data_IF_823896387013
#
_entry.id   IF_823896387013
#
_cell.length_a   1.000
_cell.length_b   1.000
_cell.length_c   1.000
_cell.angle_alpha   90.00
_cell.angle_beta   90.00
_cell.angle_gamma   90.00
#
_symmetry.space_group_name_H-M   'P 1'
#
loop_
_entity.id
_entity.type
_entity.pdbx_description
1 polymer ?
#
# COMPACT_ATOMS: atom_id res chain seq x y z
N UNK A 1 -7.31 8.11 -23.05
CA UNK A 1 -8.61 7.08 -22.21
C UNK A 1 -7.96 6.68 -20.57
N UNK A 2 -8.47 7.01 -19.98
CA UNK A 2 -7.57 6.23 -18.21
C UNK A 2 -7.62 5.02 -18.29
N UNK A 3 -6.68 4.63 -17.90
CA UNK A 3 -5.86 3.48 -17.48
C UNK A 3 -6.33 3.11 -15.88
N UNK A 4 -6.91 3.37 -15.32
CA UNK A 4 -7.52 3.43 -14.16
C UNK A 4 -8.40 2.35 -13.80
N UNK A 5 -7.98 1.32 -13.12
CA UNK A 5 -8.72 0.39 -12.67
C UNK A 5 -9.23 0.53 -11.73
N UNK A 6 -10.70 -0.69 -11.26
CA UNK A 6 -10.83 -0.70 -9.97
C UNK A 6 -10.13 -0.70 -8.42
N UNK A 7 -8.88 -1.60 -9.20
CA UNK A 7 -8.25 -1.90 -7.69
C UNK A 7 -7.46 -0.34 -7.60
N UNK A 8 -6.90 -0.08 -8.57
CA UNK A 8 -6.59 1.83 -8.53
C UNK A 8 -7.32 2.41 -7.85
N UNK A 9 -8.68 2.65 -8.51
CA UNK A 9 -9.75 3.09 -7.41
C UNK A 9 -10.05 3.04 -5.62
N UNK A 10 -10.32 1.78 -5.56
CA UNK A 10 -9.77 1.08 -4.20
C UNK A 10 -8.60 1.28 -3.59
N UNK A 11 -7.39 1.42 -3.99
CA UNK A 11 -5.86 1.95 -3.12
C UNK A 11 -6.33 3.36 -3.45
N UNK A 12 -6.32 4.67 -4.33
CA UNK A 12 -6.78 6.07 -4.28
C UNK A 12 -7.59 6.55 -3.12
N UNK A 13 -8.91 5.55 -2.92
CA UNK A 13 -10.05 6.16 -2.30
C UNK A 13 -9.15 5.54 -0.69
N UNK A 14 -8.88 4.99 -0.52
CA UNK A 14 -8.19 4.22 0.76
C UNK A 14 -7.25 5.62 1.60
N UNK A 15 -5.84 5.77 0.24
CA UNK A 15 -5.36 6.72 0.83
C UNK A 15 -5.71 8.05 1.02
N UNK A 16 -7.02 8.84 0.13
CA UNK A 16 -7.80 9.76 0.40
C UNK A 16 -8.20 9.65 1.56
N UNK A 17 -8.86 8.58 2.33
CA UNK A 17 -9.45 8.49 3.79
C UNK A 17 -8.14 8.82 4.52
N UNK A 18 -6.98 8.37 4.66
CA UNK A 18 -5.88 8.82 5.03
C UNK A 18 -5.79 10.44 5.05
N UNK A 19 -5.38 11.20 3.80
CA UNK A 19 -5.21 12.23 3.93
C UNK A 19 -6.95 13.28 4.64
N UNK A 20 -8.08 12.31 4.35
CA UNK A 20 -9.22 13.01 4.90
C UNK A 20 -9.52 12.98 5.99
N UNK A 21 -8.66 12.17 7.11
CA UNK A 21 -8.81 11.68 8.10
C UNK A 21 -8.66 12.79 9.44
N UNK A 22 -9.58 13.73 10.31
CA UNK A 22 -8.77 14.97 10.79
C UNK A 22 -8.19 14.55 12.09
N UNK A 23 -8.52 13.17 12.96
CA UNK A 23 -8.44 12.82 13.58
C UNK A 23 -7.00 11.78 13.34
N UNK A 24 -5.76 12.22 14.74
CA UNK A 24 -4.66 11.73 14.19
C UNK A 24 -4.45 10.73 14.03
N UNK A 25 -5.02 9.72 15.46
CA UNK A 25 -5.10 8.24 15.68
C UNK A 25 -5.72 7.61 14.80
N UNK A 26 -6.95 8.15 14.26
CA UNK A 26 -7.46 6.94 13.40
C UNK A 26 -6.91 7.16 11.92
N UNK A 27 -6.02 8.30 11.64
CA UNK A 27 -5.43 8.70 10.45
C UNK A 27 -4.24 7.36 10.56
N UNK A 28 -3.52 7.13 11.65
CA UNK A 28 -2.38 6.39 11.92
C UNK A 28 -2.98 4.49 11.91
N UNK A 29 -4.53 4.81 12.33
CA UNK A 29 -5.17 3.49 12.56
C UNK A 29 -5.18 2.53 10.95
N UNK A 30 -5.61 3.74 10.49
CA UNK A 30 -5.96 3.42 8.86
C UNK A 30 -4.70 2.94 8.18
N UNK A 31 -3.56 3.86 8.51
CA UNK A 31 -1.83 3.69 8.16
C UNK A 31 -1.65 1.94 8.06
N UNK A 32 -1.48 1.77 9.71
CA UNK A 32 -1.51 0.52 10.21
C UNK A 32 -2.30 -0.71 9.89
N UNK A 33 -3.56 -0.68 9.67
CA UNK A 33 -4.60 -1.09 8.93
C UNK A 33 -4.01 -2.48 7.74
N UNK A 34 -4.04 -0.97 6.32
CA UNK A 34 -3.43 -1.07 5.48
C UNK A 34 -1.96 -1.75 5.40
N UNK A 35 -0.93 -1.80 6.12
CA UNK A 35 0.38 -2.54 6.01
C UNK A 35 -0.04 -4.06 6.51
N UNK A 36 -1.09 -4.46 7.10
CA UNK A 36 -1.50 -5.45 7.92
C UNK A 36 -2.45 -6.54 6.39
N UNK A 37 -2.79 -5.29 6.06
CA UNK A 37 -3.76 -6.18 4.56
C UNK A 37 -2.69 -6.21 3.74
N UNK A 38 -1.70 -5.51 3.64
CA UNK A 38 -0.44 -5.94 2.65
C UNK A 38 0.11 -7.27 2.81
N UNK A 39 0.70 -6.92 4.31
CA UNK A 39 1.64 -8.16 4.84
C UNK A 39 0.82 -9.40 4.40
N UNK A 40 -0.63 -9.49 5.19
CA UNK A 40 -1.54 -10.92 4.71
C UNK A 40 -1.70 -11.13 3.13
N UNK A 41 -2.04 -9.93 2.08
CA UNK A 41 -1.77 -10.50 0.84
C UNK A 41 -0.03 -11.09 0.40
N UNK A 42 0.70 -10.67 0.54
CA UNK A 42 1.98 -11.14 0.31
C UNK A 42 2.24 -12.32 1.00
N UNK A 43 1.68 -12.61 1.95
CA UNK A 43 1.89 -13.79 2.77
C UNK A 43 1.15 -15.21 1.68
N UNK A 44 -0.15 -14.50 1.68
CA UNK A 44 -1.07 -15.10 0.53
C UNK A 44 -0.22 -15.95 -0.32
N UNK A 45 0.08 -14.59 -1.28
CA UNK A 45 0.43 -15.05 -3.08
C UNK A 45 2.02 -15.77 -2.48
N UNK A 46 2.59 -15.92 -1.28
CA UNK A 46 3.90 -16.55 -1.51
C UNK A 46 3.20 -18.23 -1.52
N UNK A 47 2.27 -18.11 -0.79
CA UNK A 47 2.00 -19.76 -0.20
C UNK A 47 1.04 -20.04 -1.73
N UNK A 48 0.79 -19.35 -2.65
CA UNK A 48 -0.33 -19.86 -3.70
C UNK A 48 0.66 -20.16 -4.98
N UNK A 49 1.97 -19.44 -4.79
CA UNK A 49 3.11 -19.49 -5.49
C UNK A 49 3.89 -20.78 -5.54
N UNK A 50 3.79 -21.66 -7.01
CA UNK A 50 4.48 -22.70 -6.98
C UNK A 50 6.16 -22.61 -6.75
N UNK A 51 7.04 -23.64 -6.54
CA UNK A 51 8.33 -23.30 -6.16
C UNK A 51 9.05 -22.43 -7.01
N UNK A 52 8.76 -22.62 -8.43
CA UNK A 52 9.83 -22.46 -9.55
C UNK A 52 9.00 -20.57 -9.69
N UNK A 53 7.62 -20.39 -9.19
CA UNK A 53 7.35 -19.27 -9.55
C UNK A 53 8.18 -18.52 -7.85
N UNK A 54 8.11 -19.25 -6.75
CA UNK A 54 8.56 -18.70 -5.66
C UNK A 54 10.00 -18.40 -5.82
N UNK A 55 10.57 -18.82 -6.52
CA UNK A 55 12.20 -18.79 -6.58
C UNK A 55 12.03 -17.47 -7.72
N UNK A 56 11.39 -17.23 -8.97
CA UNK A 56 11.35 -15.99 -9.78
C UNK A 56 11.12 -14.81 -8.56
N UNK A 57 10.45 -14.74 -8.00
CA UNK A 57 9.45 -13.93 -6.94
C UNK A 57 9.99 -13.10 -5.85
N UNK A 58 10.46 -13.65 -5.27
CA UNK A 58 11.29 -14.03 -4.29
C UNK A 58 12.00 -13.20 -3.89
N UNK A 59 13.02 -12.14 -4.66
CA UNK A 59 13.46 -10.31 -4.59
C UNK A 59 12.27 -9.60 -4.31
N UNK A 60 11.07 -9.83 -5.23
CA UNK A 60 9.79 -8.57 -5.24
C UNK A 60 9.09 -8.58 -4.05
N UNK A 61 9.06 -9.78 -3.72
CA UNK A 61 8.27 -10.29 -2.67
C UNK A 61 8.99 -9.55 -0.93
N UNK A 62 10.21 -9.88 -1.42
CA UNK A 62 10.92 -9.25 -0.34
C UNK A 62 11.14 -7.57 -0.05
N UNK A 63 11.12 -7.11 -1.51
CA UNK A 63 11.77 -5.89 -1.29
C UNK A 63 10.08 -5.20 -1.13
N UNK A 64 9.12 -5.57 -1.41
CA UNK A 64 7.95 -5.47 -0.51
C UNK A 64 7.51 -5.43 0.73
N UNK A 65 8.09 -6.11 1.23
CA UNK A 65 8.34 -6.59 2.79
C UNK A 65 8.88 -5.56 3.30
N UNK A 66 10.14 -5.35 2.92
CA UNK A 66 11.20 -4.21 3.46
C UNK A 66 10.43 -2.85 2.87
N UNK A 67 9.47 -2.91 1.97
CA UNK A 67 8.61 -1.35 2.25
C UNK A 67 7.56 -1.30 3.17
N UNK A 68 7.21 -1.98 3.41
CA UNK A 68 5.85 -2.01 4.18
C UNK A 68 6.50 -2.01 5.85
N UNK A 69 7.82 -2.42 5.90
CA UNK A 69 8.50 -2.35 7.01
C UNK A 69 8.88 -1.06 7.39
N UNK A 70 9.19 -0.50 6.39
CA UNK A 70 9.92 1.18 6.49
C UNK A 70 8.40 1.76 6.84
N UNK A 71 7.03 1.64 6.64
CA UNK A 71 5.91 2.30 6.71
C UNK A 71 5.76 2.14 7.99
N UNK A 72 6.23 1.51 9.18
CA UNK A 72 5.51 0.73 10.49
C UNK A 72 6.21 2.35 11.14
N UNK A 73 5.98 3.05 12.24
CA UNK A 73 5.86 3.82 12.97
C UNK A 73 6.07 5.25 12.36
N UNK A 74 5.16 5.45 11.67
CA UNK A 74 4.87 6.69 11.22
C UNK A 74 3.45 7.17 11.99
N UNK A 75 3.60 8.73 11.89
CA UNK A 75 2.40 9.47 12.68
C UNK A 75 1.84 9.97 11.56
N UNK A 76 0.71 10.52 11.94
CA UNK A 76 -0.56 11.43 11.17
C UNK A 76 0.55 11.89 10.38
N UNK A 77 1.31 12.85 9.99
CA UNK A 77 1.36 13.91 9.01
C UNK A 77 2.18 12.92 8.01
N UNK A 78 3.33 12.50 8.68
CA UNK A 78 3.90 11.29 7.62
C UNK A 78 3.11 10.28 6.93
N UNK A 79 1.90 9.68 7.36
CA UNK A 79 1.02 9.19 6.63
C UNK A 79 0.13 9.83 6.05
N UNK A 80 0.04 11.00 6.07
CA UNK A 80 -0.70 11.86 5.36
C UNK A 80 -0.24 12.40 4.19
N UNK A 81 1.31 12.64 4.09
CA UNK A 81 1.99 12.91 3.13
C UNK A 81 2.80 11.93 2.44
N UNK A 82 2.58 10.58 2.41
CA UNK A 82 3.39 9.60 2.31
C UNK A 82 1.44 8.67 1.24
N UNK A 83 0.72 9.24 1.57
CA UNK A 83 -1.00 8.87 1.01
C UNK A 83 -1.22 9.71 -0.36
N UNK A 84 -0.74 11.09 0.10
CA UNK A 84 -0.72 11.95 -0.74
C UNK A 84 0.22 11.82 -2.19
N UNK A 85 1.50 11.58 -1.80
CA UNK A 85 2.08 10.86 -2.43
C UNK A 85 2.12 9.52 -3.79
N UNK A 86 1.47 8.72 -3.02
CA UNK A 86 1.18 7.38 -3.83
C UNK A 86 -0.17 7.93 -4.72
N UNK A 87 -1.18 8.88 -3.66
CA UNK A 87 -2.56 9.21 -4.95
C UNK A 87 -1.65 10.08 -5.89
N UNK A 88 -1.27 10.73 -5.80
CA UNK A 88 -0.38 11.95 -6.80
C UNK A 88 0.30 10.58 -8.25
N UNK A 89 0.91 9.33 -7.53
CA UNK A 89 1.60 8.55 -8.74
C UNK A 89 0.96 7.82 -9.24
N UNK A 90 -0.15 7.53 -8.45
CA UNK A 90 -1.34 6.79 -9.20
C UNK A 90 -2.08 7.55 -10.51
N UNK A 91 -2.24 8.88 -10.14
CA UNK A 91 -2.67 9.80 -11.02
C UNK A 91 -1.97 9.86 -12.28
N UNK A 92 -0.52 10.14 -11.80
CA UNK A 92 0.35 10.64 -13.02
C UNK A 92 0.41 9.10 -13.95
N UNK A 93 0.77 7.82 -13.40
CA UNK A 93 0.60 7.01 -14.30
C UNK A 93 -0.52 6.30 -14.91
N UNK A 94 -1.45 7.01 -14.61
CA UNK A 94 -2.60 6.70 -15.51
C UNK A 94 -3.24 7.86 -16.44
N UNK A 95 -2.94 8.68 -16.43
CA UNK A 95 -3.09 10.09 -17.53
C UNK A 95 -2.54 9.88 -19.03
#
# INVERSE_FOLDING_TARGET
MSNFTKNDEIIFNFFKQICDEKNDQKCVELGNNWIKAMETNLTNMEENLDEKDKIKHKEDIQNNRNHLDSLKGKNSTEWREYATKCMVEIMDNKV
#
